data_IF_666982100060
#
_entry.id   IF_666982100060
#
_cell.length_a   1.000
_cell.length_b   1.000
_cell.length_c   1.000
_cell.angle_alpha   90.00
_cell.angle_beta   90.00
_cell.angle_gamma   90.00
#
_symmetry.space_group_name_H-M   'P 1'
#
loop_
_entity.id
_entity.type
_entity.pdbx_description
1 polymer ?
#
# COMPACT_ATOMS: atom_id res chain seq x y z
N UNK A 1 -18.25 2.64 16.26
CA UNK A 1 -17.82 2.19 14.91
C UNK A 1 -16.39 2.26 14.38
N UNK A 2 -16.40 3.29 14.27
CA UNK A 2 -15.22 4.23 12.85
C UNK A 2 -13.70 3.68 14.03
N UNK A 3 -13.74 3.97 15.20
CA UNK A 3 -12.49 3.72 15.90
C UNK A 3 -12.27 2.03 15.87
N UNK A 4 -12.82 1.52 16.17
CA UNK A 4 -13.18 -0.42 16.75
C UNK A 4 -12.75 -0.62 15.09
N UNK A 5 -12.83 0.02 13.92
CA UNK A 5 -12.46 -0.84 12.58
C UNK A 5 -10.48 -0.01 12.58
N UNK A 6 -10.72 0.93 13.05
CA UNK A 6 -9.43 1.40 12.62
C UNK A 6 -8.25 0.34 14.30
N UNK A 7 -8.66 -0.16 14.91
CA UNK A 7 -8.01 -0.78 15.90
C UNK A 7 -7.09 -1.66 15.35
N UNK A 8 -7.79 -2.97 14.19
CA UNK A 8 -7.29 -3.86 13.73
C UNK A 8 -6.22 -3.56 13.07
N UNK A 9 -6.33 -2.71 12.12
CA UNK A 9 -5.27 -1.44 11.47
C UNK A 9 -3.75 -1.12 12.22
N UNK A 10 -4.19 -0.76 13.40
CA UNK A 10 -2.94 0.31 14.20
C UNK A 10 -2.29 -0.84 14.73
N UNK A 11 -3.28 -2.04 15.33
CA UNK A 11 -2.78 -3.23 15.55
C UNK A 11 -1.82 -4.28 14.75
N UNK A 12 -2.15 -3.75 13.28
CA UNK A 12 -0.62 -5.13 12.19
C UNK A 12 -0.03 -4.33 12.51
N UNK A 13 0.51 -2.92 12.54
CA UNK A 13 1.56 -2.19 12.54
C UNK A 13 2.36 -2.06 13.88
N UNK A 14 1.86 -2.28 14.80
CA UNK A 14 2.74 -2.70 16.08
C UNK A 14 2.65 -4.28 16.52
N UNK A 15 2.11 -5.29 15.37
CA UNK A 15 2.33 -6.47 16.05
C UNK A 15 4.17 -6.83 16.03
N UNK A 16 4.72 -6.54 14.75
CA UNK A 16 6.08 -7.28 14.75
C UNK A 16 6.80 -6.28 16.44
N UNK A 17 6.56 -5.15 16.76
CA UNK A 17 6.79 -4.51 17.84
C UNK A 17 6.81 -5.54 19.01
N UNK A 18 5.01 -6.08 19.19
CA UNK A 18 4.88 -6.70 20.07
C UNK A 18 5.34 -7.97 20.07
N UNK A 19 5.87 -8.69 18.57
CA UNK A 19 5.63 -10.07 19.07
C UNK A 19 7.84 -10.15 19.59
N UNK A 20 8.55 -8.92 19.41
CA UNK A 20 9.64 -8.93 19.70
C UNK A 20 9.74 -8.81 21.17
N UNK A 21 8.52 -8.08 21.52
CA UNK A 21 8.90 -7.72 23.08
C UNK A 21 8.01 -9.18 23.79
N UNK A 22 7.38 -9.85 23.44
CA UNK A 22 6.82 -10.88 23.99
C UNK A 22 7.94 -12.09 23.94
N UNK A 23 8.99 -11.93 22.71
CA UNK A 23 9.93 -12.94 22.71
C UNK A 23 10.91 -12.79 23.96
N UNK A 24 11.05 -11.27 23.89
CA UNK A 24 12.12 -10.97 25.04
C UNK A 24 11.57 -11.24 26.56
N UNK A 25 10.21 -11.19 27.01
CA UNK A 25 9.61 -11.55 28.06
C UNK A 25 9.54 -13.12 28.37
N UNK A 26 8.84 -13.78 26.82
CA UNK A 26 9.42 -15.09 27.00
C UNK A 26 11.21 -15.87 27.72
N UNK A 27 11.39 -15.39 27.00
CA UNK A 27 12.98 -15.87 27.47
C UNK A 27 13.60 -15.07 28.92
N UNK A 28 13.46 -14.11 29.09
CA UNK A 28 13.46 -13.21 30.24
C UNK A 28 12.69 -14.29 31.71
N UNK A 29 11.19 -14.74 31.40
CA UNK A 29 10.90 -15.65 32.55
C UNK A 29 11.70 -16.75 32.43
N UNK A 30 11.99 -17.49 31.76
CA UNK A 30 12.51 -18.86 31.10
C UNK A 30 14.20 -18.29 31.91
N UNK A 31 14.47 -17.84 32.16
CA UNK A 31 15.99 -16.79 32.56
C UNK A 31 15.73 -17.00 34.30
N UNK A 32 14.82 -15.81 34.75
CA UNK A 32 14.33 -15.61 35.41
C UNK A 32 14.62 -17.19 36.61
N UNK A 33 13.39 -18.22 36.27
CA UNK A 33 13.48 -19.03 36.71
C UNK A 33 14.09 -20.30 36.39
N UNK A 34 15.29 -19.79 35.72
CA UNK A 34 16.73 -20.72 35.80
C UNK A 34 16.56 -21.97 35.07
N UNK A 35 15.53 -21.82 34.16
CA UNK A 35 14.86 -23.05 33.37
C UNK A 35 15.72 -23.19 32.33
N UNK A 36 16.45 -21.78 31.47
CA UNK A 36 17.41 -21.77 30.45
C UNK A 36 18.93 -22.55 30.90
N UNK A 37 18.62 -22.53 32.34
CA UNK A 37 20.50 -23.02 32.65
C UNK A 37 20.22 -24.68 33.42
N UNK A 38 19.23 -24.95 33.49
CA UNK A 38 18.14 -26.00 33.77
C UNK A 38 18.52 -27.21 32.30
N UNK A 39 17.75 -26.56 31.44
CA UNK A 39 18.26 -26.86 30.26
C UNK A 39 19.46 -27.42 29.83
N UNK A 40 20.50 -26.37 29.55
CA UNK A 40 21.82 -26.09 29.34
C UNK A 40 22.40 -27.48 30.16
N UNK A 41 22.25 -27.38 31.87
CA UNK A 41 22.82 -28.51 32.25
C UNK A 41 22.84 -30.24 31.78
N UNK A 42 21.64 -30.10 31.21
CA UNK A 42 21.48 -31.50 30.97
C UNK A 42 21.59 -31.62 29.33
N UNK A 43 22.36 -30.96 28.95
CA UNK A 43 22.60 -30.70 27.22
C UNK A 43 21.97 -30.45 25.95
N UNK A 44 20.75 -30.08 26.85
CA UNK A 44 19.85 -29.30 25.77
C UNK A 44 20.60 -27.77 25.05
N UNK A 45 20.93 -27.62 23.38
CA UNK A 45 21.14 -26.69 22.89
C UNK A 45 20.47 -25.59 22.79
N UNK A 46 21.15 -24.12 23.02
CA UNK A 46 20.31 -23.57 23.60
C UNK A 46 19.67 -22.70 21.92
N UNK A 47 20.07 -23.26 21.12
CA UNK A 47 19.62 -23.05 19.45
C UNK A 47 17.92 -24.28 19.64
N UNK A 48 17.87 -25.20 20.35
CA UNK A 48 16.75 -25.73 20.32
C UNK A 48 15.48 -25.19 21.64
N UNK A 49 16.09 -24.57 22.02
CA UNK A 49 14.98 -23.21 22.74
C UNK A 49 14.61 -22.52 22.53
N UNK A 50 15.46 -21.74 21.11
CA UNK A 50 15.22 -20.53 20.27
C UNK A 50 14.76 -21.45 19.12
N UNK A 51 14.61 -22.14 18.83
CA UNK A 51 13.97 -22.72 17.32
C UNK A 51 12.61 -22.66 17.34
N UNK A 52 11.57 -22.71 18.65
CA UNK A 52 10.08 -22.68 18.46
C UNK A 52 9.71 -21.15 18.41
N UNK A 53 10.81 -20.32 19.17
CA UNK A 53 10.18 -18.91 18.85
C UNK A 53 10.12 -18.44 17.60
N UNK A 54 11.25 -18.53 16.78
CA UNK A 54 11.55 -18.26 15.35
C UNK A 54 10.22 -18.71 14.35
N UNK A 55 9.82 -19.98 14.80
CA UNK A 55 8.88 -20.80 14.26
C UNK A 55 7.20 -20.00 14.67
N UNK A 56 7.38 -19.76 15.97
CA UNK A 56 5.99 -18.18 16.58
C UNK A 56 6.66 -17.20 15.60
N UNK A 57 7.58 -16.77 15.37
CA UNK A 57 8.18 -15.33 14.87
C UNK A 57 7.26 -15.66 13.03
N UNK A 58 7.45 -16.31 12.53
CA UNK A 58 7.53 -16.68 11.05
C UNK A 58 6.01 -16.78 10.59
N UNK A 59 5.44 -17.80 11.32
CA UNK A 59 4.04 -18.21 11.91
C UNK A 59 3.09 -16.77 11.83
N UNK A 60 3.56 -15.96 12.86
CA UNK A 60 2.83 -14.65 12.83
C UNK A 60 3.33 -13.43 11.80
N UNK A 61 4.56 -13.88 10.96
CA UNK A 61 4.94 -12.66 9.79
C UNK A 61 3.76 -13.49 8.58
N UNK A 62 2.69 -15.11 8.56
CA UNK A 62 2.62 -15.53 7.72
C UNK A 62 1.17 -14.79 8.10
N UNK A 63 0.82 -15.03 9.40
CA UNK A 63 -0.22 -14.56 9.54
C UNK A 63 -0.50 -13.11 9.36
N UNK A 64 0.10 -12.74 9.70
CA UNK A 64 0.08 -10.73 9.20
C UNK A 64 -0.15 -10.85 7.69
N UNK A 65 0.45 -11.66 6.51
CA UNK A 65 0.61 -11.19 5.12
C UNK A 65 -0.77 -11.79 5.07
N UNK A 66 -1.27 -12.60 5.23
CA UNK A 66 -2.73 -13.27 4.80
C UNK A 66 -3.63 -11.99 5.62
N UNK A 67 -3.62 -11.57 6.63
CA UNK A 67 -4.49 -10.14 6.95
C UNK A 67 -4.34 -9.21 6.66
N UNK A 68 -2.91 -8.54 5.74
CA UNK A 68 -2.79 -7.63 5.05
C UNK A 68 -3.40 -7.37 3.54
N UNK A 69 -3.73 -8.81 3.02
CA UNK A 69 -3.95 -9.18 1.52
C UNK A 69 -5.49 -9.46 2.09
N UNK A 70 -6.22 -9.93 2.97
CA UNK A 70 -7.36 -10.49 2.65
C UNK A 70 -8.51 -9.19 3.51
N UNK A 71 -7.82 -9.22 4.60
CA UNK A 71 -9.28 -8.38 5.71
C UNK A 71 -8.29 -6.59 5.74
N UNK A 72 -7.41 -6.52 5.41
CA UNK A 72 -7.14 -4.76 5.72
C UNK A 72 -7.25 -4.26 4.35
N UNK A 73 -7.58 -4.63 3.05
CA UNK A 73 -8.51 -4.08 2.12
C UNK A 73 -9.85 -4.01 2.38
N UNK A 74 -10.32 -4.46 2.99
CA UNK A 74 -11.81 -5.18 3.35
C UNK A 74 -12.60 -4.24 4.09
N UNK A 75 -11.70 -3.87 5.37
CA UNK A 75 -12.00 -3.60 6.72
C UNK A 75 -11.65 -1.65 6.29
N UNK A 76 -10.62 -1.16 5.01
CA UNK A 76 -10.36 0.14 4.70
C UNK A 76 -11.48 1.00 3.95
N UNK A 77 -12.06 -0.39 3.31
CA UNK A 77 -12.86 0.07 2.35
C UNK A 77 -14.24 0.47 2.97
N UNK A 78 -14.79 -0.39 4.23
CA UNK A 78 -15.99 -0.04 5.08
C UNK A 78 -15.51 1.27 6.25
N UNK A 79 -14.10 1.09 6.79
CA UNK A 79 -13.97 2.25 7.11
C UNK A 79 -13.99 3.73 6.56
N UNK A 80 -13.28 3.41 5.63
CA UNK A 80 -13.71 4.81 4.86
C UNK A 80 -15.30 4.92 4.00
N UNK A 81 -16.24 4.08 3.65
CA UNK A 81 -17.24 4.49 3.77
C UNK A 81 -18.39 5.04 4.95
N UNK A 82 -17.48 4.67 6.37
CA UNK A 82 -18.14 5.17 7.45
C UNK A 82 -17.80 6.17 7.88
N UNK A 83 -16.72 6.62 7.62
CA UNK A 83 -15.98 8.11 8.07
C UNK A 83 -16.53 8.93 6.93
N UNK A 84 -16.83 8.73 5.84
CA UNK A 84 -17.80 9.82 5.26
C UNK A 84 -18.72 9.27 4.97
N UNK A 85 -19.67 8.92 5.80
CA UNK A 85 -21.66 8.77 5.80
C UNK A 85 -21.51 9.58 7.29
N UNK A 86 -20.45 9.08 8.26
CA UNK A 86 -21.28 9.56 9.65
C UNK A 86 -20.52 10.99 9.86
N UNK A 87 -19.20 10.93 9.74
CA UNK A 87 -18.57 11.92 10.15
C UNK A 87 -18.17 13.02 9.15
N UNK A 88 -18.18 13.64 8.40
CA UNK A 88 -18.13 14.39 7.49
C UNK A 88 -19.43 15.16 6.84
N UNK A 89 -20.80 14.10 7.72
CA UNK A 89 -21.73 15.22 6.82
C UNK A 89 -22.07 15.12 5.44
N UNK A 90 -20.97 14.36 4.81
CA UNK A 90 -21.34 14.59 3.41
C UNK A 90 -22.02 13.41 2.61
N UNK A 91 -22.78 13.32 2.43
CA UNK A 91 -23.57 12.29 1.88
C UNK A 91 -23.20 11.42 1.48
N UNK A 92 -22.87 9.91 1.55
CA UNK A 92 -22.58 8.42 1.01
C UNK A 92 -21.94 8.84 -0.32
N UNK A 93 -20.91 8.84 -0.78
CA UNK A 93 -20.04 9.76 -1.84
C UNK A 93 -20.66 8.39 -3.08
N UNK A 94 -21.51 8.38 -3.69
CA UNK A 94 -21.93 8.33 -5.05
C UNK A 94 -21.08 9.20 -5.77
N UNK A 95 -21.31 10.83 -5.18
CA UNK A 95 -21.27 12.31 -5.75
C UNK A 95 -19.52 12.38 -5.71
N UNK A 96 -18.80 11.99 -5.36
CA UNK A 96 -17.37 12.18 -5.15
C UNK A 96 -16.84 11.19 -6.22
N UNK A 97 -16.94 10.01 -5.73
CA UNK A 97 -16.85 8.82 -6.61
C UNK A 97 -17.12 8.94 -8.52
N UNK A 98 -17.87 9.61 -8.75
CA UNK A 98 -18.59 9.72 -10.04
C UNK A 98 -18.24 11.42 -10.62
N UNK A 99 -17.77 12.36 -9.52
CA UNK A 99 -17.44 13.66 -10.19
C UNK A 99 -15.93 13.66 -10.02
N UNK A 100 -15.30 14.13 -11.27
CA UNK A 100 -14.32 14.60 -11.67
C UNK A 100 -13.35 14.07 -12.19
N UNK A 101 -13.75 13.02 -12.91
CA UNK A 101 -13.10 11.64 -13.49
C UNK A 101 -11.85 11.86 -14.43
N UNK A 102 -10.59 11.65 -14.25
CA UNK A 102 -9.57 12.28 -15.46
C UNK A 102 -9.26 10.72 -15.50
N UNK A 103 -9.14 10.48 -17.19
CA UNK A 103 -8.27 9.21 -17.40
C UNK A 103 -7.81 9.47 -18.67
N UNK A 104 -6.68 8.64 -18.62
CA UNK A 104 -6.00 8.89 -19.75
C UNK A 104 -6.06 7.54 -20.64
N UNK A 105 -6.24 8.47 -21.78
CA UNK A 105 -7.08 7.22 -23.00
C UNK A 105 -5.71 6.65 -24.17
N UNK A 106 -5.82 5.82 -24.90
CA UNK A 106 -5.31 4.93 -25.68
C UNK A 106 -4.58 6.38 -27.18
N UNK A 107 -3.56 6.35 -27.51
CA UNK A 107 -2.98 7.56 -27.86
C UNK A 107 -2.78 8.56 -27.59
N UNK A 108 -2.28 8.90 -26.15
CA UNK A 108 -2.01 10.02 -25.35
C UNK A 108 -3.30 10.79 -25.04
N UNK A 109 -4.15 10.56 -25.51
CA UNK A 109 -5.66 11.38 -25.39
C UNK A 109 -5.56 11.55 -23.98
N UNK A 110 -6.11 12.98 -23.30
CA UNK A 110 -6.69 12.66 -21.49
C UNK A 110 -8.25 13.08 -21.98
N UNK A 111 -8.92 12.24 -21.03
CA UNK A 111 -10.36 12.28 -20.83
C UNK A 111 -10.91 13.03 -19.30
N UNK A 112 -11.39 14.08 -19.41
CA UNK A 112 -11.94 14.63 -18.06
C UNK A 112 -13.70 14.52 -18.09
N UNK A 113 -14.20 13.95 -17.18
CA UNK A 113 -15.74 14.23 -17.13
C UNK A 113 -16.29 14.75 -15.56
N UNK A 114 -16.79 15.28 -15.73
CA UNK A 114 -17.34 16.03 -14.65
C UNK A 114 -18.39 15.21 -13.67
N UNK A 115 -19.33 14.28 -14.27
CA UNK A 115 -20.24 13.42 -13.39
C UNK A 115 -20.28 11.78 -14.36
N UNK A 116 -20.33 10.98 -13.72
CA UNK A 116 -20.57 9.61 -13.90
C UNK A 116 -22.06 9.27 -13.14
N UNK A 117 -22.99 8.79 -13.92
CA UNK A 117 -23.99 8.19 -13.50
C UNK A 117 -23.99 6.50 -14.08
N UNK A 118 -23.33 5.91 -13.03
CA UNK A 118 -23.99 4.33 -12.91
C UNK A 118 -25.34 4.15 -13.37
N UNK A 119 -26.35 4.12 -12.79
CA UNK A 119 -27.78 3.51 -13.29
C UNK A 119 -27.81 4.23 -14.82
N UNK A 120 -27.52 5.53 -14.97
CA UNK A 120 -27.85 5.71 -16.80
C UNK A 120 -26.82 5.03 -17.91
N UNK A 121 -25.74 4.94 -17.08
CA UNK A 121 -24.39 4.86 -17.74
C UNK A 121 -23.84 5.49 -18.44
N UNK A 122 -23.61 6.68 -18.23
CA UNK A 122 -23.97 7.83 -18.88
C UNK A 122 -22.56 8.93 -18.12
N UNK A 123 -21.97 9.35 -18.85
CA UNK A 123 -21.14 10.56 -18.46
C UNK A 123 -21.75 12.28 -18.91
N UNK A 124 -21.34 12.78 -17.67
CA UNK A 124 -22.01 13.94 -17.70
C UNK A 124 -20.43 15.17 -17.91
N UNK A 125 -20.88 16.10 -19.02
CA UNK A 125 -20.04 17.33 -19.17
C UNK A 125 -18.29 16.50 -19.34
N UNK A 126 -18.26 15.87 -20.66
CA UNK A 126 -17.02 14.87 -20.72
C UNK A 126 -15.97 15.76 -21.92
N UNK A 127 -14.93 16.56 -21.67
CA UNK A 127 -14.14 17.13 -22.47
C UNK A 127 -12.66 15.80 -22.49
N UNK A 128 -12.56 15.92 -23.74
CA UNK A 128 -10.68 15.28 -24.01
C UNK A 128 -10.09 16.07 -25.01
N UNK A 129 -8.80 16.24 -25.01
CA UNK A 129 -7.64 16.95 -25.62
C UNK A 129 -6.92 15.66 -26.56
N UNK A 130 -6.98 16.05 -27.50
CA UNK A 130 -5.88 15.42 -28.47
C UNK A 130 -4.56 16.36 -28.36
N UNK A 131 -3.74 15.64 -28.31
CA UNK A 131 -2.21 16.24 -28.54
C UNK A 131 -1.12 15.56 -29.68
N UNK A 132 -0.55 16.20 -29.94
CA UNK A 132 0.82 16.01 -31.04
C UNK A 132 1.85 15.38 -30.11
N UNK A 133 2.76 14.61 -30.32
CA UNK A 133 3.93 14.03 -29.89
C UNK A 133 4.97 15.26 -29.54
N UNK A 134 4.92 16.10 -29.24
CA UNK A 134 5.35 17.70 -29.03
C UNK A 134 4.36 17.81 -27.68
N UNK A 135 3.62 17.17 -27.47
CA UNK A 135 2.75 17.47 -25.85
C UNK A 135 1.42 19.04 -26.05
N UNK A 136 1.77 19.43 -27.65
CA UNK A 136 0.74 20.77 -27.97
C UNK A 136 -0.55 20.15 -27.93
N UNK A 137 -1.40 20.50 -27.34
CA UNK A 137 -3.20 20.47 -28.29
C UNK A 137 -3.43 21.11 -29.39
N UNK A 138 -4.18 19.35 -30.46
CA UNK A 138 -4.21 19.59 -31.85
C UNK A 138 -5.79 19.58 -31.54
N UNK A 139 -6.49 18.81 -30.60
CA UNK A 139 -8.05 19.35 -30.63
C UNK A 139 -8.57 19.12 -29.52
N UNK A 140 -9.61 20.04 -28.90
CA UNK A 140 -10.60 19.64 -27.95
C UNK A 140 -11.76 19.36 -28.06
N UNK A 141 -12.87 18.27 -27.58
CA UNK A 141 -13.73 17.63 -27.82
C UNK A 141 -14.69 18.13 -26.68
N UNK A 142 -15.84 19.09 -26.35
CA UNK A 142 -16.40 18.83 -25.13
C UNK A 142 -17.72 18.03 -25.85
N UNK A 143 -18.41 17.24 -24.55
CA UNK A 143 -19.80 16.77 -25.18
C UNK A 143 -20.83 16.36 -23.88
N UNK A 144 -21.76 17.48 -23.87
CA UNK A 144 -22.42 17.34 -22.73
C UNK A 144 -22.92 16.05 -21.74
N UNK A 145 -23.41 15.29 -22.57
CA UNK A 145 -23.83 13.93 -22.25
C UNK A 145 -23.52 12.66 -23.24
N UNK A 146 -23.19 11.65 -22.52
CA UNK A 146 -22.06 10.40 -23.13
C UNK A 146 -22.91 9.17 -22.84
N UNK A 147 -23.51 8.55 -23.27
CA UNK A 147 -24.33 7.35 -23.32
C UNK A 147 -23.80 5.86 -23.63
N UNK A 148 -23.38 4.96 -22.51
CA UNK A 148 -22.91 3.80 -23.77
C UNK A 148 -23.63 3.00 -24.22
N UNK A 149 -23.82 2.42 -25.13
CA UNK A 149 -24.65 1.54 -26.03
C UNK A 149 -24.12 0.05 -26.48
N UNK A 150 -23.63 0.11 -25.68
CA UNK A 150 -22.88 -1.63 -25.49
C UNK A 150 -21.62 -1.63 -25.91
N UNK A 151 -21.24 -1.31 -27.01
CA UNK A 151 -20.18 -0.98 -27.92
C UNK A 151 -19.67 0.31 -28.53
N UNK A 152 -20.81 1.46 -28.98
CA UNK A 152 -20.46 2.59 -29.23
C UNK A 152 -20.74 4.00 -28.07
N UNK A 153 -20.27 4.64 -27.85
CA UNK A 153 -21.02 6.00 -27.19
C UNK A 153 -21.78 6.72 -28.10
N UNK A 154 -22.80 6.86 -27.64
CA UNK A 154 -24.01 7.98 -27.90
C UNK A 154 -23.48 9.41 -27.41
N UNK A 155 -23.10 10.18 -28.20
CA UNK A 155 -22.84 11.91 -27.64
C UNK A 155 -23.66 12.55 -28.00
N UNK A 156 -23.93 13.41 -26.71
CA UNK A 156 -25.01 14.52 -27.31
C UNK A 156 -24.38 15.71 -26.70
N UNK A 157 -24.90 17.03 -27.34
CA UNK A 157 -24.23 18.06 -27.20
C UNK A 157 -22.46 17.94 -27.81
N UNK A 158 -22.35 17.90 -28.88
CA UNK A 158 -20.69 17.35 -29.33
C UNK A 158 -20.33 18.88 -30.00
N UNK A 159 -19.12 19.25 -29.09
CA UNK A 159 -18.58 20.80 -30.23
C UNK A 159 -16.90 20.08 -30.13
N UNK A 160 -16.61 19.96 -31.14
CA UNK A 160 -15.24 19.59 -31.67
C UNK A 160 -14.75 20.77 -31.85
N UNK A 161 -13.35 21.19 -31.46
CA UNK A 161 -12.63 22.26 -32.11
C UNK A 161 -11.15 21.57 -32.77
N UNK A 162 -10.80 21.76 -33.61
CA UNK A 162 -9.18 21.71 -33.92
C UNK A 162 -8.65 22.56 -34.14
N UNK A 163 -7.18 22.92 -33.80
CA UNK A 163 -6.22 23.80 -33.51
C UNK A 163 -5.08 23.80 -34.84
N UNK A 164 -5.34 24.62 -35.63
CA UNK A 164 -4.88 24.11 -36.85
C UNK A 164 -3.21 25.48 -36.44
N UNK A 165 -1.75 24.83 -36.66
CA UNK A 165 -0.83 25.47 -36.99
C UNK A 165 -0.61 26.86 -37.20
N UNK A 166 -1.41 27.48 -37.81
CA UNK A 166 -1.91 28.81 -38.60
C UNK A 166 -2.21 29.78 -37.14
N UNK A 167 -2.68 29.37 -35.90
CA UNK A 167 -3.65 29.58 -35.01
C UNK A 167 -5.49 29.51 -35.94
N UNK A 168 -5.69 29.16 -36.64
CA UNK A 168 -7.15 28.70 -37.17
C UNK A 168 -7.72 27.98 -36.00
N UNK A 169 -8.97 28.01 -35.82
CA UNK A 169 -9.71 27.14 -34.79
C UNK A 169 -11.08 26.65 -36.03
N UNK A 170 -11.16 25.48 -36.42
CA UNK A 170 -12.33 25.05 -36.90
C UNK A 170 -13.54 24.19 -35.88
N UNK A 171 -14.41 24.15 -35.99
CA UNK A 171 -15.53 23.94 -35.09
C UNK A 171 -16.51 23.67 -35.49
N UNK A 172 -16.34 22.12 -35.58
CA UNK A 172 -17.60 20.93 -35.55
C UNK A 172 -18.74 21.03 -34.58
N UNK A 173 -19.86 20.91 -34.69
CA UNK A 173 -21.05 20.85 -34.03
C UNK A 173 -22.12 20.11 -34.77
N UNK A 174 -22.27 18.91 -33.26
CA UNK A 174 -23.14 17.90 -33.62
C UNK A 174 -23.99 17.63 -32.85
N UNK A 175 -25.62 17.52 -32.58
CA UNK A 175 -26.55 17.53 -31.78
C UNK A 175 -26.35 15.96 -30.91
N UNK A 176 -26.17 14.97 -32.09
CA UNK A 176 -25.97 13.47 -31.20
C UNK A 176 -24.97 12.93 -32.67
N UNK A 177 -23.85 12.49 -31.89
CA UNK A 177 -23.09 11.57 -32.81
C UNK A 177 -22.97 9.80 -31.86
N UNK A 178 -22.78 8.79 -32.83
CA UNK A 178 -22.36 7.75 -32.59
C UNK A 178 -20.93 7.44 -32.61
N UNK A 179 -20.20 7.63 -31.41
CA UNK A 179 -18.91 7.45 -31.80
C UNK A 179 -18.19 6.27 -31.48
N UNK A 180 -17.34 5.28 -31.80
CA UNK A 180 -16.51 3.77 -31.23
C UNK A 180 -15.25 4.71 -30.77
N UNK A 181 -15.13 4.66 -29.09
CA UNK A 181 -14.48 4.85 -28.72
C UNK A 181 -13.05 3.70 -27.93
N UNK A 182 -11.88 3.61 -28.40
CA UNK A 182 -11.19 2.56 -27.69
C UNK A 182 -11.37 2.27 -26.25
N UNK A 183 -11.75 3.87 -25.38
CA UNK A 183 -12.61 3.56 -23.88
C UNK A 183 -14.04 3.15 -23.57
N UNK A 184 -14.10 1.75 -23.27
CA UNK A 184 -15.62 0.91 -22.71
C UNK A 184 -15.50 1.98 -21.44
N UNK A 185 -17.29 1.71 -20.83
CA UNK A 185 -17.78 2.15 -19.73
C UNK A 185 -16.85 2.13 -18.71
N UNK A 186 -16.55 0.69 -18.39
CA UNK A 186 -15.83 0.35 -17.37
C UNK A 186 -14.57 0.80 -17.52
N UNK A 187 -13.79 1.48 -18.18
CA UNK A 187 -12.76 2.70 -17.85
C UNK A 187 -13.02 4.30 -17.23
N UNK A 188 -14.20 4.31 -17.36
CA UNK A 188 -14.85 5.71 -16.53
C UNK A 188 -15.22 5.18 -14.94
N UNK A 189 -15.97 3.78 -15.13
CA UNK A 189 -16.53 3.12 -13.86
C UNK A 189 -15.71 3.34 -12.83
N UNK A 190 -14.08 3.43 -13.06
CA UNK A 190 -13.32 3.00 -11.64
C UNK A 190 -13.80 3.75 -10.63
N UNK A 191 -14.15 3.39 -9.50
CA UNK A 191 -13.68 3.40 -8.24
C UNK A 191 -12.43 3.79 -7.82
N UNK A 192 -12.37 5.04 -7.51
CA UNK A 192 -10.78 5.57 -7.12
C UNK A 192 -10.84 5.10 -5.92
N UNK A 193 -10.16 3.69 -5.77
CA UNK A 193 -9.13 3.19 -4.69
C UNK A 193 -7.72 3.99 -4.66
N UNK A 194 -7.63 4.47 -3.47
CA UNK A 194 -6.30 5.12 -3.09
C UNK A 194 -5.17 3.91 -3.02
N UNK A 195 -4.16 4.09 -3.97
CA UNK A 195 -3.07 3.11 -3.86
C UNK A 195 -2.81 2.42 -2.32
N UNK A 196 -2.76 3.09 -1.26
CA UNK A 196 -2.84 2.29 -0.23
C UNK A 196 -3.68 1.56 0.71
N UNK A 197 -5.32 1.62 0.20
CA UNK A 197 -5.82 0.33 0.42
C UNK A 197 -6.52 -0.58 -0.53
N UNK A 198 -5.17 -0.89 -1.64
CA UNK A 198 -5.33 -2.16 -2.81
C UNK A 198 -4.55 -2.64 -2.06
N UNK A 199 -5.06 -3.79 -2.28
CA UNK A 199 -4.29 -5.43 -1.95
C UNK A 199 -3.06 -5.38 -2.57
N UNK A 200 -2.06 -6.24 -2.40
CA UNK A 200 -0.73 -6.50 -3.22
C UNK A 200 -1.39 -6.63 -4.42
N UNK A 201 -2.22 -7.99 -4.77
CA UNK A 201 -2.32 -8.02 -6.40
C UNK A 201 -3.09 -6.85 -7.41
N UNK A 202 -3.85 -6.31 -6.47
CA UNK A 202 -4.39 -4.92 -7.47
C UNK A 202 -3.33 -3.67 -7.26
N UNK A 203 -2.94 -3.93 -6.17
CA UNK A 203 -1.64 -2.83 -6.68
C UNK A 203 -0.75 -2.98 -7.31
N UNK A 204 -0.33 -4.18 -7.85
CA UNK A 204 0.72 -5.05 -8.82
C UNK A 204 0.33 -4.83 -10.18
N UNK A 205 -0.92 -5.10 -10.40
CA UNK A 205 -1.94 -4.80 -11.75
C UNK A 205 -1.75 -2.96 -12.00
N UNK A 206 -2.38 -2.12 -11.14
CA UNK A 206 -2.37 -0.76 -11.20
C UNK A 206 -1.37 -0.09 -11.26
N UNK A 207 0.09 -0.44 -10.97
CA UNK A 207 1.12 -0.32 -11.31
C UNK A 207 1.20 -0.64 -12.63
N UNK A 208 1.25 -1.62 -12.77
CA UNK A 208 1.12 -2.30 -14.51
C UNK A 208 0.94 -1.77 -15.44
N UNK A 209 -0.46 -1.08 -15.24
CA UNK A 209 -1.47 -0.17 -15.90
C UNK A 209 -0.62 1.66 -16.04
N UNK A 210 -0.36 1.72 -15.05
CA UNK A 210 -0.42 3.27 -14.88
C UNK A 210 1.29 3.30 -15.44
N UNK A 211 2.33 1.71 -15.83
CA UNK A 211 3.72 2.23 -16.20
C UNK A 211 3.46 2.40 -17.94
N UNK A 212 2.39 1.31 -18.37
CA UNK A 212 1.44 1.81 -19.47
C UNK A 212 1.72 3.08 -20.05
N UNK A 213 0.50 3.30 -19.02
CA UNK A 213 0.25 5.04 -19.20
C UNK A 213 1.38 5.59 -19.19
N UNK A 214 2.62 5.65 -19.02
CA UNK A 214 3.62 6.31 -18.85
C UNK A 214 3.41 7.76 -17.63
N UNK A 215 3.04 6.91 -16.72
CA UNK A 215 2.74 7.44 -15.79
C UNK A 215 3.76 7.26 -14.27
N UNK A 216 4.10 7.95 -13.24
CA UNK A 216 5.27 7.52 -12.48
C UNK A 216 4.80 6.80 -11.34
N UNK A 217 5.14 5.96 -11.42
CA UNK A 217 5.32 4.57 -10.49
C UNK A 217 5.95 4.21 -9.39
N UNK A 218 7.53 5.18 -9.41
CA UNK A 218 8.64 5.05 -8.14
C UNK A 218 8.18 4.68 -6.79
N UNK A 219 7.42 5.65 -6.03
CA UNK A 219 6.58 5.53 -5.44
C UNK A 219 5.86 4.30 -4.86
N UNK A 220 4.84 3.97 -6.38
CA UNK A 220 4.03 2.82 -5.64
C UNK A 220 4.83 1.17 -5.90
N UNK A 221 5.92 1.63 -6.55
CA UNK A 221 6.93 0.19 -6.22
C UNK A 221 7.61 0.22 -4.93
N UNK A 222 7.85 1.21 -4.56
CA UNK A 222 8.06 0.91 -2.79
C UNK A 222 7.22 0.50 -2.30
N UNK A 223 6.05 1.25 -2.49
CA UNK A 223 5.21 0.87 -1.50
C UNK A 223 4.31 -0.82 -1.75
N UNK A 224 4.73 -1.28 -2.75
CA UNK A 224 4.45 -2.79 -3.23
C UNK A 224 5.31 -4.07 -2.48
N UNK A 225 6.58 -3.06 -2.32
CA UNK A 225 7.75 -4.24 -1.29
C UNK A 225 7.32 -3.83 -0.45
N UNK A 226 6.92 -2.87 0.70
CA UNK A 226 6.72 -2.27 2.04
C UNK A 226 5.21 -3.42 2.17
N UNK A 227 4.92 -3.32 1.49
CA UNK A 227 3.05 -4.41 1.22
C UNK A 227 3.67 -6.18 1.63
N UNK A 228 4.99 -6.25 1.71
CA UNK A 228 5.29 -7.83 2.05
C UNK A 228 6.38 -7.83 3.27
N UNK A 229 7.34 -6.37 2.78
CA UNK A 229 8.45 -6.32 3.95
C UNK A 229 7.73 -6.17 5.38
N UNK A 230 6.88 -5.62 5.70
CA UNK A 230 6.28 -5.09 6.84
C UNK A 230 5.73 -6.39 7.62
N UNK A 231 4.74 -7.16 6.54
CA UNK A 231 4.31 -8.73 7.96
C UNK A 231 5.94 -8.98 8.06
N UNK A 232 6.67 -9.47 7.31
CA UNK A 232 7.98 -10.20 7.49
C UNK A 232 8.96 -9.69 8.72
N UNK A 233 9.06 -8.72 8.91
CA UNK A 233 9.47 -8.04 10.12
C UNK A 233 8.80 -8.17 11.21
N UNK A 234 8.09 -9.38 11.45
CA UNK A 234 7.81 -10.04 12.99
C UNK A 234 8.89 -11.15 13.10
N UNK A 235 8.45 -11.71 11.93
CA UNK A 235 10.25 -12.54 12.03
C UNK A 235 11.60 -12.17 12.30
N UNK A 236 12.09 -11.11 11.70
CA UNK A 236 13.37 -10.56 11.86
C UNK A 236 13.58 -9.52 12.90
N UNK A 237 12.33 -8.89 14.23
CA UNK A 237 12.33 -8.79 15.39
C UNK A 237 12.17 -9.71 16.02
N UNK A 238 11.40 -10.95 16.18
CA UNK A 238 11.47 -11.49 16.71
C UNK A 238 12.92 -12.45 16.80
N UNK A 239 13.58 -12.73 15.42
CA UNK A 239 15.09 -13.00 15.50
C UNK A 239 16.09 -12.36 16.13
N UNK A 240 15.89 -11.10 16.09
CA UNK A 240 16.32 -9.70 17.11
C UNK A 240 16.09 -10.25 18.59
N UNK A 241 15.42 -10.09 19.10
CA UNK A 241 14.74 -10.41 20.33
C UNK A 241 15.92 -11.17 20.88
N UNK A 242 15.46 -12.46 20.82
CA UNK A 242 16.39 -13.90 21.06
C UNK A 242 18.00 -13.12 21.67
N UNK A 243 19.25 -12.87 20.88
CA UNK A 243 20.19 -12.23 21.28
C UNK A 243 20.42 -11.60 22.70
N UNK A 244 19.09 -10.33 22.59
CA UNK A 244 19.46 -9.29 23.84
C UNK A 244 18.24 -10.07 24.64
N UNK A 245 17.63 -10.43 24.80
CA UNK A 245 17.21 -11.46 25.74
C UNK A 245 17.31 -12.22 26.29
N UNK A 246 18.71 -13.39 26.13
CA UNK A 246 19.75 -14.27 26.79
C UNK A 246 21.06 -13.68 27.61
N UNK A 247 20.97 -12.21 27.10
CA UNK A 247 22.26 -11.72 27.74
C UNK A 247 22.37 -11.53 29.07
N UNK A 248 23.25 -11.68 29.93
CA UNK A 248 23.24 -12.03 31.07
C UNK A 248 22.90 -11.27 32.23
N UNK A 249 22.32 -12.36 33.59
CA UNK A 249 21.39 -11.68 34.33
C UNK A 249 22.21 -10.86 35.19
N UNK A 250 23.08 -10.27 35.67
CA UNK A 250 24.31 -9.00 35.83
C UNK A 250 23.97 -7.85 35.58
N UNK A 251 24.07 -7.18 34.68
CA UNK A 251 23.61 -6.08 34.46
C UNK A 251 22.58 -5.28 34.52
N UNK A 252 21.52 -5.92 34.68
CA UNK A 252 19.83 -4.63 35.25
C UNK A 252 18.70 -5.53 34.47
N UNK A 253 18.33 -6.70 34.37
CA UNK A 253 17.23 -7.15 34.49
C UNK A 253 16.28 -7.17 33.99
N UNK A 254 15.03 -7.73 33.55
CA UNK A 254 13.72 -7.82 32.66
C UNK A 254 13.42 -6.28 31.86
N UNK A 255 13.70 -5.10 33.34
CA UNK A 255 13.30 -3.70 32.64
C UNK A 255 14.08 -2.91 31.75
N UNK A 256 15.32 -3.37 32.05
CA UNK A 256 16.70 -3.03 30.83
C UNK A 256 16.26 -3.86 29.41
N UNK A 257 16.22 -4.89 29.09
CA UNK A 257 15.74 -5.60 28.29
C UNK A 257 14.54 -4.93 27.58
N UNK A 258 13.33 -5.26 28.12
CA UNK A 258 12.64 -4.63 27.23
C UNK A 258 12.88 -2.73 26.97
N UNK A 259 13.38 -1.76 27.78
CA UNK A 259 13.24 -0.69 27.31
C UNK A 259 14.47 -0.77 25.82
N UNK A 260 15.25 -1.49 26.09
CA UNK A 260 16.59 -2.05 24.96
C UNK A 260 15.56 -2.03 23.40
N UNK A 261 14.23 -2.86 24.13
CA UNK A 261 13.73 -3.75 23.19
C UNK A 261 12.94 -2.54 22.69
N UNK A 262 12.40 -1.83 23.10
CA UNK A 262 11.45 -0.65 22.63
C UNK A 262 12.17 0.02 21.49
N UNK A 263 13.35 0.46 22.36
CA UNK A 263 14.67 1.56 21.43
C UNK A 263 14.40 0.74 19.96
N UNK A 264 14.75 -0.20 20.33
CA UNK A 264 15.75 -0.87 18.55
C UNK A 264 13.92 -1.47 17.82
N UNK A 265 12.90 -1.55 18.51
CA UNK A 265 11.68 -1.69 17.60
C UNK A 265 11.07 -0.16 16.96
N UNK A 266 11.62 1.09 17.82
CA UNK A 266 11.72 2.45 17.08
C UNK A 266 12.53 2.67 16.14
N UNK A 267 13.79 2.11 16.65
CA UNK A 267 14.73 2.36 15.23
C UNK A 267 14.61 1.93 14.15
N UNK A 268 14.22 0.04 13.85
CA UNK A 268 13.38 -0.26 13.29
C UNK A 268 12.39 0.69 12.28
N UNK A 269 11.37 0.97 13.19
CA UNK A 269 10.23 1.59 12.07
C UNK A 269 11.47 3.13 11.65
N UNK A 270 11.78 3.89 12.21
CA UNK A 270 12.30 4.73 11.94
C UNK A 270 13.22 4.64 10.48
N UNK A 271 13.88 3.61 10.27
CA UNK A 271 15.08 2.98 9.26
C UNK A 271 14.10 2.39 7.90
N UNK A 272 12.78 1.79 8.35
CA UNK A 272 11.82 2.07 7.71
C UNK A 272 11.10 2.94 6.77
N UNK A 273 10.93 4.17 7.74
CA UNK A 273 10.76 4.87 6.65
C UNK A 273 11.71 6.08 6.19
N UNK A 274 12.58 5.92 6.32
CA UNK A 274 13.88 6.57 5.85
C UNK A 274 14.05 5.85 4.47
N UNK A 275 14.15 4.36 4.89
CA UNK A 275 14.07 3.14 3.74
C UNK A 275 13.10 4.19 2.40
N UNK A 276 11.79 3.94 3.12
CA UNK A 276 10.43 4.66 2.04
C UNK A 276 10.85 5.68 1.62
N UNK A 277 11.00 7.09 2.47
CA UNK A 277 11.36 7.95 2.02
C UNK A 277 12.36 8.40 0.99
N UNK A 278 13.39 7.61 0.55
CA UNK A 278 13.93 7.45 -0.30
C UNK A 278 14.11 6.56 -1.74
N UNK A 279 12.95 5.69 -1.24
CA UNK A 279 12.61 4.63 -2.52
C UNK A 279 11.40 5.62 -2.71
N UNK A 280 10.66 6.82 -2.52
CA UNK A 280 9.46 7.22 -3.39
C UNK A 280 10.15 8.12 -4.32
N UNK A 281 11.43 9.31 -3.47
CA UNK A 281 12.10 9.73 -3.74
C UNK A 281 13.11 9.34 -5.07
N UNK A 282 13.01 8.50 -5.43
CA UNK A 282 14.20 7.31 -6.57
C UNK A 282 15.22 7.43 -6.20
N UNK A 283 15.81 7.88 -5.14
CA UNK A 283 17.73 7.76 -4.67
C UNK A 283 17.58 6.21 -4.30
N UNK A 284 16.61 5.67 -4.05
CA UNK A 284 16.86 4.00 -3.75
C UNK A 284 16.36 3.04 -4.58
N UNK A 285 16.62 1.74 -5.15
CA UNK A 285 15.78 0.55 -5.76
C UNK A 285 14.43 0.17 -4.79
N UNK A 286 13.42 0.24 -5.03
CA UNK A 286 12.18 -0.02 -4.84
C UNK A 286 12.46 -0.79 -3.71
N UNK A 287 12.84 -1.90 -3.87
CA UNK A 287 13.17 -3.44 -3.29
C UNK A 287 14.08 -2.96 -1.85
N UNK A 288 15.07 -2.39 -1.95
CA UNK A 288 16.49 -2.07 -1.17
C UNK A 288 15.62 -0.83 -0.24
N UNK A 289 14.84 -0.38 -0.51
CA UNK A 289 14.00 0.83 0.23
C UNK A 289 12.45 0.11 1.24
N UNK A 290 12.23 -0.52 0.45
CA UNK A 290 11.03 -1.46 1.68
C UNK A 290 11.84 -2.21 2.58
N UNK A 291 13.06 -3.00 2.02
CA UNK A 291 13.11 -3.93 2.82
C UNK A 291 14.74 -4.06 3.62
N UNK A 292 14.99 -2.43 3.58
CA UNK A 292 16.61 -2.04 4.58
C UNK A 292 16.07 -2.78 5.91
N UNK A 293 15.31 -2.22 6.55
CA UNK A 293 15.01 -2.42 7.80
C UNK A 293 15.11 -3.57 8.56
N UNK A 294 14.72 -4.51 7.34
CA UNK A 294 14.98 -6.35 7.22
C UNK A 294 16.19 -6.89 7.62
N UNK A 295 16.59 -6.19 6.95
CA UNK A 295 18.02 -6.46 5.73
C UNK A 295 19.07 -6.46 7.31
N UNK A 296 18.88 -5.02 7.51
CA UNK A 296 19.95 -4.26 8.80
C UNK A 296 19.37 -5.52 9.95
N UNK A 297 18.47 -5.27 10.36
CA UNK A 297 18.09 -5.49 11.58
C UNK A 297 17.97 -7.64 11.61
N UNK A 298 17.79 -8.15 10.55
CA UNK A 298 17.98 -9.41 10.30
C UNK A 298 19.46 -9.98 10.43
N UNK A 299 20.34 -9.43 9.70
CA UNK A 299 21.35 -9.37 9.82
C UNK A 299 22.93 -9.25 10.96
N UNK A 300 22.18 -8.12 11.73
CA UNK A 300 22.44 -7.92 13.17
C UNK A 300 21.98 -9.16 14.59
N UNK A 301 20.80 -9.41 14.31
CA UNK A 301 20.41 -10.72 14.83
C UNK A 301 20.20 -11.73 14.47
N UNK A 302 20.82 -12.34 13.19
CA UNK A 302 21.60 -13.31 12.62
C UNK A 302 22.90 -13.59 13.41
N UNK A 303 23.88 -11.96 13.14
CA UNK A 303 24.87 -12.20 13.34
C UNK A 303 25.27 -12.15 15.08
N UNK A 304 24.17 -11.66 15.50
CA UNK A 304 24.36 -11.42 17.50
C UNK A 304 24.19 -13.45 17.58
N UNK A 305 23.02 -13.63 16.96
CA UNK A 305 22.39 -15.30 17.18
C UNK A 305 23.57 -16.44 17.46
N UNK A 306 24.78 -16.47 15.98
CA UNK A 306 25.60 -17.08 15.80
C UNK A 306 26.51 -17.35 16.99
N UNK A 307 27.30 -15.71 17.25
CA UNK A 307 28.01 -15.21 18.40
C UNK A 307 27.77 -15.33 19.91
N UNK A 308 26.42 -16.10 20.00
CA UNK A 308 25.85 -16.39 21.65
C UNK A 308 27.07 -17.37 22.05
N UNK A 309 27.38 -16.96 23.38
CA UNK A 309 28.14 -17.79 24.27
C UNK A 309 27.52 -19.11 24.73
N UNK A 310 28.20 -20.27 24.13
CA UNK A 310 28.18 -21.59 24.57
C UNK A 310 27.80 -21.71 25.78
#
# INVERSE_FOLDING_TARGET
AYFLLNVPVVAFRLFPLVAMLSTILALAALSRDSEIVAMRAVGVSLYRVVWPLLQAGLALSVVLLLLGELAIPRMHQEADLIKQTRIRHREANTELRTRDIWLRGAGGRIYYARRFDPEARALLHVTWFDFDPGFRITGRTDVERMVWQGDRWRLEGVVERRFRADGGVETHRAAVELRSLPEGLSAFRRVKKRPADMNWVELRRYIRRLAAEGGDVVKLRADLHAKLAQPFSAAVLTLLAIPFAIQRPRSGGTGKALALGLALGLAYWFLLQVGLSLGHGGKLPPLLAAWLGNLVFGAVGLYRLIHLPQ
#
